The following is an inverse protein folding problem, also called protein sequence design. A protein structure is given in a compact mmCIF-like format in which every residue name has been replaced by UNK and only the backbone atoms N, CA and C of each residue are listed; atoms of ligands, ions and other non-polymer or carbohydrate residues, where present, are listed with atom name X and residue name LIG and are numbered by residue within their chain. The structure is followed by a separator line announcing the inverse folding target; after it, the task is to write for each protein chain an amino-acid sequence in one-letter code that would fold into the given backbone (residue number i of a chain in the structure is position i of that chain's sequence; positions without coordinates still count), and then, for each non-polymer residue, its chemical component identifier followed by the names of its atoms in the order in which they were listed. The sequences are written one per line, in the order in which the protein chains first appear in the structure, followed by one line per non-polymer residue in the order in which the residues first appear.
data_IF_578929454322
#
_entry.id   IF_578929454322
#
_cell.length_a   1.000
_cell.length_b   1.000
_cell.length_c   1.000
_cell.angle_alpha   90.00
_cell.angle_beta   90.00
_cell.angle_gamma   90.00
#
_symmetry.space_group_name_H-M   'P 1'
#
loop_
_entity.id
_entity.type
_entity.pdbx_description
1 polymer ?
#
# COMPACT_ATOMS: atom_id res chain seq x y z
N UNK A 1 16.24 8.42 3.62
CA UNK A 1 17.26 8.78 4.28
C UNK A 1 17.93 9.88 4.10
N UNK A 2 17.91 10.39 3.10
CA UNK A 2 18.42 10.89 2.92
C UNK A 2 17.39 12.74 2.47
N UNK A 3 16.34 12.23 2.15
CA UNK A 3 14.71 13.39 2.32
C UNK A 3 14.95 13.78 3.56
N UNK A 4 14.61 12.73 4.66
CA UNK A 4 14.14 12.98 5.72
C UNK A 4 14.70 13.56 6.46
N UNK A 5 16.31 13.50 6.34
CA UNK A 5 16.96 14.24 6.93
C UNK A 5 17.38 15.82 6.41
N UNK A 6 17.08 15.89 5.52
CA UNK A 6 16.44 17.29 4.98
C UNK A 6 15.16 17.51 4.92
N UNK A 7 14.30 17.20 6.04
CA UNK A 7 12.87 17.69 6.26
C UNK A 7 12.10 17.90 5.28
N UNK A 8 12.21 16.52 4.37
CA UNK A 8 11.29 16.43 3.47
C UNK A 8 9.85 16.30 4.27
N UNK A 9 8.52 16.77 4.04
CA UNK A 9 7.15 16.53 4.41
C UNK A 9 6.59 15.54 3.44
N UNK A 10 7.28 15.25 2.36
CA UNK A 10 6.54 14.09 1.75
C UNK A 10 7.77 13.52 0.85
N UNK A 11 7.35 12.00 0.86
CA UNK A 11 8.18 11.21 -0.30
C UNK A 11 7.39 10.63 -1.15
N UNK A 12 7.72 10.71 -2.70
CA UNK A 12 7.01 10.14 -3.56
C UNK A 12 8.06 8.90 -3.71
N UNK A 13 7.28 7.33 -3.56
CA UNK A 13 7.73 6.19 -4.22
C UNK A 13 7.35 6.27 -5.57
N UNK A 14 7.95 6.27 -6.49
CA UNK A 14 8.13 6.21 -8.37
C UNK A 14 8.97 5.31 -8.57
N UNK A 15 8.12 4.19 -9.57
CA UNK A 15 8.92 3.39 -10.16
C UNK A 15 9.44 4.12 -11.72
N UNK A 16 10.34 3.16 -12.15
CA UNK A 16 10.94 3.99 -13.11
C UNK A 16 10.15 3.67 -14.41
N UNK A 17 9.18 2.77 -14.58
CA UNK A 17 8.46 2.61 -16.03
C UNK A 17 6.90 3.17 -15.69
N UNK A 18 6.81 4.28 -14.52
CA UNK A 18 5.76 5.00 -14.51
C UNK A 18 5.84 6.54 -15.31
N UNK A 19 4.94 6.84 -16.06
CA UNK A 19 5.19 8.24 -16.67
C UNK A 19 3.54 9.11 -16.16
N UNK A 20 3.93 9.97 -15.40
CA UNK A 20 3.41 11.22 -14.84
C UNK A 20 4.17 12.60 -14.15
N UNK A 21 3.29 13.60 -14.26
CA UNK A 21 3.85 14.93 -13.72
C UNK A 21 2.68 14.77 -12.39
N UNK A 22 3.35 15.31 -11.44
CA UNK A 22 3.22 14.79 -9.52
C UNK A 22 3.84 15.91 -9.03
N UNK A 23 2.72 17.49 -9.29
CA UNK A 23 3.36 18.99 -9.00
C UNK A 23 3.27 19.08 -7.23
N UNK A 24 3.25 20.10 -6.81
CA UNK A 24 2.88 20.10 -4.93
C UNK A 24 1.54 20.60 -4.85
N UNK A 25 1.30 21.29 -6.03
CA UNK A 25 -0.58 21.27 -6.06
C UNK A 25 -1.28 20.42 -6.03
N UNK A 26 -0.51 19.26 -6.84
CA UNK A 26 -1.19 17.81 -6.29
C UNK A 26 -1.19 17.33 -5.44
N UNK A 27 0.31 16.99 -4.67
CA UNK A 27 0.40 16.74 -3.49
C UNK A 27 -0.46 17.39 -1.95
N UNK A 28 -0.57 18.92 -2.53
CA UNK A 28 -2.14 19.59 -1.19
C UNK A 28 -2.76 19.44 -1.79
N UNK A 29 -3.33 18.74 -2.94
CA UNK A 29 -5.09 18.33 -3.27
C UNK A 29 -5.32 16.88 -2.33
N UNK A 30 -4.09 15.89 -2.46
CA UNK A 30 -4.33 14.71 -2.07
C UNK A 30 -4.17 14.76 -0.42
N UNK A 31 -3.50 15.68 0.15
CA UNK A 31 -3.05 15.26 1.31
C UNK A 31 -3.83 16.40 2.69
N UNK A 32 -4.38 17.89 1.88
CA UNK A 32 -5.36 18.44 2.57
C UNK A 32 -7.14 18.68 1.91
N UNK A 33 -7.17 17.79 0.37
CA UNK A 33 -8.43 17.90 -0.04
C UNK A 33 -9.44 16.73 0.43
N UNK A 34 -10.81 17.68 0.26
CA UNK A 34 -11.75 15.76 0.73
C UNK A 34 -11.79 15.18 0.53
N UNK A 35 -11.83 13.94 1.18
CA UNK A 35 -11.82 12.35 0.76
C UNK A 35 -13.29 11.73 1.38
N UNK A 36 -13.15 10.54 0.61
CA UNK A 36 -14.37 9.93 1.00
C UNK A 36 -13.79 8.36 1.59
N UNK A 37 -14.80 8.25 2.49
CA UNK A 37 -14.40 6.78 3.92
C UNK A 37 -15.30 5.34 3.10
N UNK A 38 -15.15 4.52 3.60
CA UNK A 38 -15.81 3.08 3.52
C UNK A 38 -16.70 3.04 4.74
N UNK A 39 -18.10 2.87 4.43
CA UNK A 39 -19.19 2.05 5.34
C UNK A 39 -18.33 0.45 5.52
N UNK A 40 -18.26 0.51 6.49
CA UNK A 40 -17.76 -1.02 7.54
C UNK A 40 -19.02 -1.37 8.06
N UNK A 41 -20.59 -1.30 7.39
CA UNK A 41 -21.13 -1.65 8.59
C UNK A 41 -21.20 -3.54 7.92
N UNK A 42 -20.63 -3.66 7.21
CA UNK A 42 -20.57 -5.64 7.26
C UNK A 42 -19.41 -6.05 8.17
N UNK A 43 -18.67 -5.22 8.78
CA UNK A 43 -17.38 -5.16 9.67
C UNK A 43 -16.47 -6.01 8.91
N UNK A 44 -16.27 -5.77 7.21
CA UNK A 44 -14.87 -6.25 7.09
C UNK A 44 -13.60 -5.51 7.08
N UNK A 45 -12.57 -6.67 7.56
CA UNK A 45 -11.41 -5.83 7.48
C UNK A 45 -10.09 -5.87 6.68
N UNK A 46 -10.62 -6.05 5.21
CA UNK A 46 -9.92 -6.23 3.80
C UNK A 46 -11.05 -5.16 3.28
N UNK A 47 -10.56 -4.20 2.09
CA UNK A 47 -11.18 -3.75 1.03
C UNK A 47 -9.84 -3.68 -0.26
N UNK A 48 -11.03 -3.85 -1.26
CA UNK A 48 -10.74 -3.97 -2.07
C UNK A 48 -10.73 -2.59 -3.07
N UNK A 49 -9.65 -1.77 -3.18
CA UNK A 49 -10.30 -0.09 -3.99
C UNK A 49 -10.34 0.09 -5.06
N UNK A 50 -10.15 -1.08 -5.82
CA UNK A 50 -10.17 -0.78 -7.60
C UNK A 50 -11.42 -0.54 -7.89
N UNK A 51 -12.73 -1.28 -7.47
CA UNK A 51 -13.74 -0.96 -7.82
C UNK A 51 -14.29 0.19 -7.99
N UNK A 52 -14.05 1.00 -6.97
CA UNK A 52 -14.54 2.61 -6.24
C UNK A 52 -14.24 3.62 -7.44
N UNK A 53 -12.63 3.32 -8.69
CA UNK A 53 -12.39 3.89 -9.27
C UNK A 53 -12.92 3.60 -10.72
N UNK A 54 -14.12 2.69 -10.77
CA UNK A 54 -14.63 2.20 -12.23
C UNK A 54 -13.11 0.91 -12.74
N UNK A 55 -13.36 0.22 -12.42
CA UNK A 55 -12.94 -1.01 -13.34
C UNK A 55 -13.67 -1.32 -14.55
N UNK A 56 -12.96 -2.15 -15.50
CA UNK A 56 -13.73 -2.69 -17.05
C UNK A 56 -14.73 -3.59 -16.58
N UNK A 57 -13.78 -4.91 -15.89
CA UNK A 57 -14.44 -6.09 -15.61
C UNK A 57 -14.77 -6.04 -13.79
N UNK A 58 -15.65 -6.83 -13.42
CA UNK A 58 -16.09 -7.47 -12.27
C UNK A 58 -15.14 -8.22 -11.65
N UNK A 59 -14.12 -7.78 -10.42
CA UNK A 59 -13.35 -8.60 -9.31
C UNK A 59 -11.95 -8.29 -10.26
N UNK A 60 -11.55 -6.88 -10.55
CA UNK A 60 -10.49 -6.94 -9.97
C UNK A 60 -9.68 -5.84 -9.12
N UNK A 61 -8.96 -6.21 -9.02
CA UNK A 61 -8.11 -6.08 -7.33
C UNK A 61 -6.63 -5.78 -8.10
N UNK A 62 -6.02 -5.14 -6.37
CA UNK A 62 -4.46 -5.06 -6.31
C UNK A 62 -3.54 -6.48 -6.33
N UNK A 63 -2.25 -6.39 -6.65
CA UNK A 63 -1.46 -7.16 -6.31
C UNK A 63 -1.39 -7.19 -4.60
N UNK A 64 -1.08 -7.93 -4.41
CA UNK A 64 -1.17 -8.64 -2.37
C UNK A 64 -2.40 -8.39 -2.11
N UNK A 65 -3.80 -8.49 -2.94
CA UNK A 65 -5.13 -8.66 -2.41
C UNK A 65 -4.95 -10.18 -1.66
N UNK A 66 -5.66 -10.67 -0.70
CA UNK A 66 -5.71 -12.50 -0.72
C UNK A 66 -6.56 -12.95 -1.55
N UNK A 67 -6.37 -14.00 -2.13
CA UNK A 67 -7.06 -14.79 -3.36
C UNK A 67 -8.13 -15.27 -2.76
N UNK A 68 -8.11 -15.52 -1.41
CA UNK A 68 -9.62 -16.21 -1.19
C UNK A 68 -10.43 -15.36 -0.27
N UNK A 69 -10.16 -14.24 -0.63
CA UNK A 69 -10.66 -12.84 -0.49
C UNK A 69 -11.36 -11.93 -1.36
N UNK A 70 -11.14 -12.55 -2.86
CA UNK A 70 -11.58 -12.34 -3.68
C UNK A 70 -12.71 -11.59 -4.74
N UNK A 71 -13.71 -12.92 -3.92
CA UNK A 71 -14.98 -13.16 -4.09
C UNK A 71 -15.83 -12.67 -3.27
N UNK A 72 -15.26 -12.29 -2.28
CA UNK A 72 -16.10 -11.74 -0.64
C UNK A 72 -16.41 -10.51 -1.41
N UNK A 73 -18.19 -9.92 -1.41
CA UNK A 73 -18.78 -9.39 -1.80
C UNK A 73 -18.85 -8.06 -0.55
N UNK A 74 -18.32 -8.43 0.61
CA UNK A 74 -17.62 -7.38 1.78
C UNK A 74 -16.76 -6.62 1.66
N UNK A 75 -15.72 -6.98 0.96
CA UNK A 75 -14.42 -6.71 0.18
C UNK A 75 -14.76 -5.19 -0.54
N UNK A 76 -15.77 -5.35 -1.00
CA UNK A 76 -16.02 -4.27 -2.33
C UNK A 76 -16.57 -3.13 -1.26
N UNK A 77 -16.08 -1.43 -1.35
CA UNK A 77 -16.13 -0.87 -0.95
C UNK A 77 -17.49 -0.10 -1.46
N UNK A 78 -18.06 0.25 -0.49
CA UNK A 78 -19.97 1.00 -0.24
C UNK A 78 -19.34 2.73 0.41
N UNK A 79 -19.52 3.76 -0.26
CA UNK A 79 -18.93 5.07 0.45
C UNK A 79 -20.28 6.12 1.09
N UNK A 80 -19.39 6.42 2.49
CA UNK A 80 -20.92 6.82 3.32
C UNK A 80 -20.26 7.89 3.95
N UNK A 81 -19.54 8.32 3.84
CA UNK A 81 -18.64 9.57 4.33
C UNK A 81 -17.61 10.51 3.43
N UNK A 82 -17.83 11.46 2.70
CA UNK A 82 -17.53 12.68 2.09
C UNK A 82 -16.68 13.58 2.50
N UNK A 83 -16.37 13.47 4.21
CA UNK A 83 -15.99 14.65 5.09
C UNK A 83 -14.98 14.19 5.94
N UNK A 84 -14.19 13.13 5.71
CA UNK A 84 -13.20 12.66 7.11
C UNK A 84 -12.03 13.37 6.87
N UNK A 85 -11.61 13.80 8.07
CA UNK A 85 -10.42 14.81 8.59
C UNK A 85 -9.98 13.53 9.36
N UNK A 86 -9.20 13.07 8.46
CA UNK A 86 -8.00 11.90 8.85
C UNK A 86 -6.30 12.90 8.65
N UNK A 87 -5.65 12.20 9.26
CA UNK A 87 -4.20 12.30 8.98
C UNK A 87 -3.94 11.17 8.07
N UNK A 88 -3.50 11.06 6.51
CA UNK A 88 -2.84 9.98 5.98
C UNK A 88 -1.37 9.79 5.66
N UNK A 89 -1.39 7.99 6.28
CA UNK A 89 0.40 8.25 6.27
C UNK A 89 0.87 7.90 4.77
N UNK A 90 -0.09 7.22 3.87
CA UNK A 90 0.28 7.25 2.58
C UNK A 90 -0.84 7.13 1.60
N UNK A 91 -0.38 7.70 0.96
CA UNK A 91 -1.60 7.57 -0.78
C UNK A 91 -1.12 6.74 -1.59
N UNK A 92 -1.88 5.65 -1.76
CA UNK A 92 -1.14 5.07 -3.48
C UNK A 92 -1.92 5.64 -4.57
N UNK A 93 -1.19 6.55 -5.32
CA UNK A 93 -2.42 6.50 -6.65
C UNK A 93 -1.91 5.56 -7.73
N UNK A 94 -3.08 5.48 -8.03
CA UNK A 94 -3.55 4.24 -9.52
C UNK A 94 -2.69 4.82 -10.65
N UNK A 95 -2.45 3.68 -11.70
CA UNK A 95 -1.65 3.14 -12.55
C UNK A 95 -2.76 2.92 -13.98
N UNK A 96 -2.47 3.67 -14.76
CA UNK A 96 -3.42 3.68 -15.84
C UNK A 96 -2.62 2.78 -16.65
N UNK A 97 -3.01 1.79 -18.32
CA UNK A 97 -2.42 1.24 -18.96
C UNK A 97 -1.98 -0.54 -18.38
N UNK A 98 -1.08 -0.01 -17.52
CA UNK A 98 -0.70 -1.35 -15.87
C UNK A 98 -0.34 -1.21 -15.32
N UNK A 99 -1.83 -1.26 -14.55
CA UNK A 99 -2.21 -1.16 -13.23
C UNK A 99 -1.39 -2.19 -12.54
N UNK A 100 -1.55 -2.20 -11.33
CA UNK A 100 -0.61 -3.20 -9.99
C UNK A 100 -1.69 -3.92 -10.13
N UNK A 101 -1.79 -5.25 -11.08
CA UNK A 101 -2.22 -6.00 -11.00
C UNK A 101 -1.83 -7.54 -10.89
N UNK A 102 -1.77 -8.21 -10.12
CA UNK A 102 -1.02 -10.04 -9.95
C UNK A 102 -0.62 -10.91 -10.74
N UNK A 103 0.17 -11.42 -11.02
CA UNK A 103 0.69 -12.30 -12.46
C UNK A 103 -0.66 -13.32 -12.93
N UNK A 104 -1.46 -13.71 -11.79
CA UNK A 104 -2.88 -14.66 -11.91
C UNK A 104 -3.64 -13.65 -13.12
N UNK A 105 -3.92 -12.23 -12.03
CA UNK A 105 -4.95 -12.03 -12.86
C UNK A 105 -4.27 -11.96 -14.42
N UNK A 106 -2.86 -11.30 -14.50
CA UNK A 106 -2.27 -10.89 -16.10
C UNK A 106 -2.68 -12.42 -16.56
N UNK A 107 -2.44 -13.45 -16.31
CA UNK A 107 -2.55 -14.85 -16.79
C UNK A 107 -3.96 -15.26 -17.44
N UNK A 108 -4.99 -14.51 -16.56
CA UNK A 108 -6.37 -14.77 -16.35
C UNK A 108 -7.27 -13.80 -17.60
N UNK A 109 -6.97 -12.54 -17.36
CA UNK A 109 -7.77 -11.67 -17.56
C UNK A 109 -7.03 -10.42 -18.44
N UNK A 110 -7.66 -9.59 -18.71
CA UNK A 110 -7.21 -8.47 -20.06
C UNK A 110 -6.34 -6.94 -18.98
N UNK A 111 -5.51 -6.83 -20.04
CA UNK A 111 -4.29 -5.90 -19.44
C UNK A 111 -3.55 -5.14 -21.11
N UNK A 112 -3.58 -4.42 -21.18
CA UNK A 112 -3.91 -3.20 -19.91
C UNK A 112 -5.29 -2.44 -20.12
N UNK A 113 -5.44 -1.87 -18.68
CA UNK A 113 -6.31 -1.40 -18.66
C UNK A 113 -6.58 0.46 -18.04
N UNK A 114 -7.64 0.80 -18.22
CA UNK A 114 -7.52 2.36 -17.51
C UNK A 114 -8.80 2.24 -16.53
N UNK A 115 -8.40 3.06 -15.17
CA UNK A 115 -9.74 3.14 -14.78
C UNK A 115 -10.36 4.26 -15.00
N UNK A 116 -11.74 4.04 -14.86
CA UNK A 116 -12.48 5.64 -15.48
C UNK A 116 -12.84 6.70 -14.66
N UNK A 117 -12.86 6.56 -13.31
CA UNK A 117 -12.02 7.53 -12.68
C UNK A 117 -11.01 8.83 -12.86
N UNK A 118 -11.80 9.93 -12.72
CA UNK A 118 -10.67 11.13 -12.99
C UNK A 118 -10.64 12.01 -11.47
N UNK A 119 -9.85 12.89 -11.58
CA UNK A 119 -9.63 13.68 -10.86
C UNK A 119 -10.66 14.68 -9.96
N UNK A 120 -11.61 14.59 -11.18
CA UNK A 120 -12.97 15.54 -11.33
C UNK A 120 -14.13 14.88 -10.68
N UNK A 121 -14.07 13.71 -10.85
CA UNK A 121 -15.17 12.69 -10.87
C UNK A 121 -15.13 11.54 -9.63
N UNK A 122 -13.90 11.61 -8.67
CA UNK A 122 -13.55 10.72 -7.57
C UNK A 122 -12.62 11.59 -6.84
N UNK A 123 -12.99 11.56 -5.61
CA UNK A 123 -12.04 12.00 -4.30
C UNK A 123 -11.43 11.09 -4.22
N UNK A 124 -10.28 11.15 -3.62
CA UNK A 124 -9.37 9.87 -2.77
C UNK A 124 -10.31 9.62 -1.79
N UNK A 125 -10.13 7.94 -1.68
CA UNK A 125 -10.50 6.90 -0.76
C UNK A 125 -9.54 6.52 0.50
N UNK A 126 -10.05 6.82 1.74
CA UNK A 126 -9.82 6.38 2.75
C UNK A 126 -10.12 4.74 3.02
N UNK A 127 -8.54 4.27 3.46
CA UNK A 127 -9.02 2.97 3.88
C UNK A 127 -9.70 3.11 5.44
N UNK A 128 -11.00 3.10 5.97
CA UNK A 128 -11.05 2.83 7.45
C UNK A 128 -10.46 2.28 9.09
N UNK A 129 -10.41 2.61 9.69
CA UNK A 129 -9.96 2.50 11.04
C UNK A 129 -9.78 0.79 11.11
N UNK A 130 -8.87 0.07 11.39
CA UNK A 130 -8.66 -1.27 11.80
C UNK A 130 -9.36 -2.50 10.40
N UNK A 131 -8.72 -1.57 9.00
CA UNK A 131 -9.18 -2.42 7.66
C UNK A 131 -7.77 -2.21 6.84
N UNK A 132 -7.57 -2.96 6.41
CA UNK A 132 -6.74 -3.40 5.52
C UNK A 132 -6.97 -3.03 3.76
N UNK A 133 -6.12 -2.58 2.61
CA UNK A 133 -5.89 -2.84 1.88
C UNK A 133 -4.31 -2.50 1.21
N UNK A 134 -3.72 -3.91 0.33
CA UNK A 134 -2.73 -4.09 -0.33
C UNK A 134 -2.50 -2.92 -0.93
N UNK A 135 -1.11 -1.74 -0.97
CA UNK A 135 -0.55 -1.38 -1.55
C UNK A 135 1.04 -1.08 -1.85
N UNK A 136 1.17 -0.52 -3.09
CA UNK A 136 2.78 -0.59 -3.60
C UNK A 136 3.72 0.05 -3.58
N UNK A 137 4.83 0.06 -3.68
CA UNK A 137 6.09 1.08 -3.87
C UNK A 137 6.30 1.53 -5.35
N UNK A 138 5.13 1.47 -6.26
CA UNK A 138 5.30 2.31 -7.98
C UNK A 138 4.93 3.68 -7.78
N UNK A 139 3.90 3.88 -7.27
CA UNK A 139 3.24 5.42 -6.89
C UNK A 139 2.28 5.91 -6.11
N UNK A 140 3.30 5.91 -4.45
CA UNK A 140 3.32 6.09 -3.21
C UNK A 140 3.52 7.30 -2.68
N UNK A 141 2.71 8.19 -2.33
CA UNK A 141 3.08 9.27 -1.64
C UNK A 141 3.15 9.12 -0.07
N UNK A 142 4.23 9.37 0.53
CA UNK A 142 4.22 8.89 2.18
C UNK A 142 4.27 10.70 2.57
N UNK A 143 3.42 11.13 3.80
CA UNK A 143 3.83 11.65 4.79
C UNK A 143 4.71 11.65 5.75
N UNK A 144 5.12 12.98 6.22
CA UNK A 144 6.66 12.61 6.93
C UNK A 144 5.86 11.79 8.37
N UNK A 145 4.90 12.08 8.89
CA UNK A 145 4.30 11.19 10.12
C UNK A 145 4.30 9.68 9.54
N UNK A 146 4.70 9.45 8.64
CA UNK A 146 4.88 7.54 8.21
C UNK A 146 6.17 6.95 7.68
N UNK A 147 6.95 7.89 7.27
CA UNK A 147 8.05 7.72 7.34
C UNK A 147 9.18 6.38 8.04
N UNK A 148 8.81 6.84 8.85
CA UNK A 148 9.29 4.94 10.02
C UNK A 148 8.74 3.72 9.27
N UNK A 149 7.56 3.70 8.96
CA UNK A 149 7.28 2.49 8.01
C UNK A 149 7.47 2.75 6.81
N UNK A 150 8.15 2.75 6.16
CA UNK A 150 8.53 2.88 4.58
C UNK A 150 9.73 1.62 4.91
N UNK A 151 10.36 1.34 5.72
CA UNK A 151 11.75 0.21 5.69
C UNK A 151 11.01 -1.17 4.62
N UNK A 152 11.26 -1.31 3.59
CA UNK A 152 10.98 -2.70 2.67
C UNK A 152 12.09 -3.76 3.47
N UNK A 153 11.84 -5.26 3.59
CA UNK A 153 11.96 -6.32 3.51
C UNK A 153 13.37 -6.49 2.74
N UNK A 154 14.31 -6.56 2.66
CA UNK A 154 15.57 -6.81 2.05
C UNK A 154 15.78 -8.12 1.87
N UNK A 155 15.53 -9.56 1.99
CA UNK A 155 15.61 -10.79 2.11
C UNK A 155 14.44 -11.50 1.20
N UNK A 156 13.75 -10.81 0.96
CA UNK A 156 12.80 -11.19 0.02
C UNK A 156 12.53 -10.77 -1.31
N UNK A 157 11.73 -11.59 -2.42
CA UNK A 157 11.77 -10.78 -3.51
C UNK A 157 11.26 -9.28 -3.58
N UNK A 158 11.31 -8.23 -4.45
CA UNK A 158 10.91 -6.78 -4.22
C UNK A 158 9.33 -6.82 -4.42
N UNK A 159 9.01 -8.06 -5.58
CA UNK A 159 7.31 -8.12 -5.33
C UNK A 159 6.51 -8.30 -4.19
N UNK A 160 7.42 -8.74 -3.25
CA UNK A 160 6.62 -9.21 -2.21
C UNK A 160 6.80 -8.29 -0.86
N UNK A 161 8.43 -7.97 -1.01
CA UNK A 161 8.74 -6.44 0.25
C UNK A 161 7.65 -5.37 -0.12
N UNK A 162 7.34 -4.97 -0.68
CA UNK A 162 6.46 -3.65 -0.88
C UNK A 162 5.30 -3.81 -0.53
N UNK A 163 4.19 -5.35 -0.99
CA UNK A 163 3.13 -5.97 -0.01
C UNK A 163 3.63 -6.11 1.16
N UNK A 164 4.56 -6.54 2.20
CA UNK A 164 5.13 -6.74 3.15
C UNK A 164 4.75 -5.66 4.05
N UNK A 165 5.72 -4.74 3.39
CA UNK A 165 5.64 -3.45 4.03
C UNK A 165 4.36 -3.03 4.10
N UNK A 166 3.15 -2.74 2.65
CA UNK A 166 1.99 -2.04 3.34
C UNK A 166 1.11 -3.02 4.32
N UNK A 167 1.21 -4.07 4.41
CA UNK A 167 0.69 -4.84 5.80
C UNK A 167 1.11 -4.03 6.93
N UNK A 168 2.72 -4.34 7.10
CA UNK A 168 3.15 -3.74 8.46
C UNK A 168 3.25 -2.22 8.44
N UNK A 169 3.26 -1.43 7.28
CA UNK A 169 2.43 0.01 7.61
C UNK A 169 0.99 0.05 7.96
N UNK A 170 0.42 -0.79 7.50
CA UNK A 170 -1.06 -0.39 8.18
C UNK A 170 -1.31 -0.58 9.44
N UNK A 171 -0.77 -1.61 9.77
CA UNK A 171 -0.42 -2.38 11.33
C UNK A 171 -0.28 -1.03 12.40
N UNK A 172 1.15 -0.33 11.71
CA UNK A 172 0.96 0.98 12.76
C UNK A 172 -0.37 2.57 12.56
N UNK A 173 -0.46 2.46 11.09
CA UNK A 173 -1.28 3.35 10.60
C UNK A 173 -2.30 3.40 11.66
N UNK A 174 -2.98 2.48 12.07
CA UNK A 174 -4.34 2.43 12.75
C UNK A 174 -3.69 2.52 14.39
N UNK A 175 -2.74 2.39 14.51
CA UNK A 175 -2.43 2.31 15.90
C UNK A 175 -1.83 4.36 16.48
N UNK A 176 -0.59 5.27 14.99
CA UNK A 176 -0.90 6.43 15.31
C UNK A 176 -2.06 7.15 14.63
N UNK A 177 -2.79 6.58 14.54
CA UNK A 177 -4.34 7.42 14.15
C UNK A 177 -3.81 7.79 12.48
N UNK A 178 -3.42 7.41 11.86
CA UNK A 178 -2.62 7.42 10.56
C UNK A 178 -4.00 6.61 9.36
N UNK A 179 -4.22 6.80 7.98
CA UNK A 179 -4.57 6.30 7.26
C UNK A 179 -4.00 5.76 6.29
N UNK A 180 -4.23 4.96 5.46
CA UNK A 180 -4.01 4.74 4.08
C UNK A 180 -5.27 5.36 3.02
N UNK A 181 -4.36 6.01 2.15
CA UNK A 181 -5.73 6.40 1.50
C UNK A 181 -5.31 5.90 -0.03
N UNK A 182 -6.05 5.90 -1.18
CA UNK A 182 -6.52 5.23 -2.44
C UNK A 182 -6.47 6.80 -3.61
N UNK A 183 -5.97 6.92 -4.28
CA UNK A 183 -6.59 7.97 -5.35
C UNK A 183 -6.61 7.70 -6.86
N UNK A 184 -7.25 8.46 -7.45
CA UNK A 184 -7.41 8.50 -8.97
C UNK A 184 -5.99 7.93 -9.71
N UNK A 185 -6.13 7.80 -10.92
CA UNK A 185 -4.89 7.41 -11.68
C UNK A 185 -3.91 8.93 -11.95
N UNK A 186 -2.54 8.90 -11.03
CA UNK A 186 -1.44 9.79 -11.29
C UNK A 186 -0.94 9.41 -12.29
N UNK A 187 -0.59 8.28 -12.64
CA UNK A 187 0.62 7.65 -13.49
C UNK A 187 0.17 6.27 -14.89
N UNK A 188 0.63 6.62 -15.81
CA UNK A 188 0.57 5.69 -16.91
C UNK A 188 1.57 4.87 -16.66
N UNK A 189 1.33 3.76 -16.14
CA UNK A 189 2.52 2.53 -16.26
C UNK A 189 2.96 2.00 -17.74
N UNK A 190 4.14 2.05 -18.29
CA UNK A 190 4.74 1.56 -19.44
C UNK A 190 5.17 0.45 -19.36
N UNK A 191 4.87 -0.64 -18.59
CA UNK A 191 5.52 -1.69 -18.32
C UNK A 191 6.61 -2.45 -19.17
N UNK A 192 7.71 -2.76 -18.54
CA UNK A 192 8.60 -3.01 -19.25
C UNK A 192 8.75 -4.67 -19.80
N UNK A 193 9.42 -5.14 -20.52
CA UNK A 193 9.46 -6.48 -21.32
C UNK A 193 9.66 -7.41 -20.09
N UNK A 194 8.39 -7.74 -19.70
CA UNK A 194 8.74 -9.03 -18.23
C UNK A 194 7.79 -10.42 -18.40
N UNK A 195 8.46 -11.32 -18.21
CA UNK A 195 7.60 -12.89 -18.35
C UNK A 195 6.88 -12.62 -17.70
N UNK A 196 5.32 -13.24 -17.60
CA UNK A 196 4.32 -12.90 -16.84
C UNK A 196 4.46 -14.22 -15.40
N UNK A 197 4.95 -15.32 -16.46
CA UNK A 197 5.58 -16.82 -15.79
C UNK A 197 6.96 -16.20 -14.99
N UNK A 198 8.04 -15.38 -14.77
CA UNK A 198 8.91 -14.59 -13.87
C UNK A 198 8.00 -13.71 -12.66
N UNK A 199 6.93 -13.15 -13.03
CA UNK A 199 6.38 -12.65 -12.11
C UNK A 199 5.78 -13.37 -11.11
N UNK A 200 5.14 -14.45 -11.52
CA UNK A 200 4.01 -15.29 -11.16
C UNK A 200 5.29 -16.08 -10.13
N UNK A 201 6.20 -16.53 -10.38
CA UNK A 201 7.37 -17.64 -9.82
C UNK A 201 7.71 -15.95 -8.55
N UNK A 202 7.81 -14.91 -8.82
CA UNK A 202 8.49 -14.18 -7.75
C UNK A 202 7.45 -13.57 -6.98
N UNK A 203 6.18 -13.89 -7.26
CA UNK A 203 4.98 -13.35 -6.24
C UNK A 203 4.38 -14.92 -5.12
N UNK A 204 4.98 -15.73 -5.51
CA UNK A 204 4.51 -16.72 -5.26
C UNK A 204 3.78 -16.57 -3.12
N UNK A 205 5.01 -16.29 -2.68
CA UNK A 205 4.87 -15.55 -1.20
C UNK A 205 3.67 -14.81 -1.05
N UNK A 206 3.05 -14.31 -1.98
CA UNK A 206 1.81 -13.54 -2.09
C UNK A 206 0.83 -14.54 -1.78
N UNK A 207 0.76 -15.35 -2.94
CA UNK A 207 -0.95 -15.98 -3.20
C UNK A 207 -0.64 -16.98 -1.71
N UNK A 208 0.74 -17.63 -1.28
CA UNK A 208 0.32 -18.24 -0.72
C UNK A 208 0.05 -17.99 1.28
N UNK A 209 0.79 -16.61 1.10
CA UNK A 209 1.28 -16.41 2.91
C UNK A 209 0.22 -14.69 3.29
N UNK A 210 0.50 -14.11 2.15
CA UNK A 210 -0.23 -12.61 2.47
C UNK A 210 -1.75 -12.51 3.42
N UNK A 211 -2.58 -13.80 3.41
CA UNK A 211 -3.48 -14.01 4.16
C UNK A 211 -3.49 -14.24 5.89
N UNK A 212 -2.25 -14.77 5.81
CA UNK A 212 -1.25 -15.63 7.01
C UNK A 212 -1.10 -14.40 7.70
N UNK A 213 -0.81 -13.59 7.05
CA UNK A 213 0.50 -12.15 6.95
C UNK A 213 -1.08 -11.29 7.42
N UNK A 214 -1.74 -11.00 6.83
CA UNK A 214 -3.11 -10.23 7.11
C UNK A 214 -3.53 -10.57 8.75
N UNK A 215 -4.12 -11.94 9.14
CA UNK A 215 -4.38 -12.49 10.22
C UNK A 215 -3.47 -12.35 11.14
N UNK A 216 -1.96 -12.55 10.78
CA UNK A 216 -0.46 -12.22 11.82
C UNK A 216 -0.64 -10.82 12.06
N UNK A 217 -0.63 -9.97 11.87
CA UNK A 217 -0.31 -8.29 11.93
C UNK A 217 -2.04 -8.01 12.67
N UNK A 218 -2.86 -8.60 12.52
CA UNK A 218 -4.45 -7.92 12.93
C UNK A 218 -4.19 -8.75 14.46
N UNK A 219 -3.47 -9.48 14.97
CA UNK A 219 -4.04 -10.55 15.53
C UNK A 219 -2.31 -9.55 16.78
N UNK A 220 -1.25 -9.15 16.55
CA UNK A 220 -0.51 -8.35 17.22
C UNK A 220 -0.79 -7.59 17.96
N UNK A 221 -0.08 -7.44 18.87
CA UNK A 221 -0.13 -6.05 20.22
C UNK A 221 1.17 -5.49 20.78
N UNK A 222 2.14 -5.43 20.02
CA UNK A 222 3.37 -4.77 20.08
C UNK A 222 3.74 -3.49 19.35
N UNK A 223 3.85 -2.45 19.68
CA UNK A 223 4.36 -0.98 18.90
C UNK A 223 5.09 -0.96 18.74
N UNK A 224 6.46 -1.76 18.55
CA UNK A 224 7.91 -1.42 17.86
C UNK A 224 8.06 -2.37 16.69
N UNK A 225 8.25 -1.16 16.21
CA UNK A 225 8.97 -1.92 14.73
C UNK A 225 9.99 -2.93 14.34
N UNK A 226 10.22 -3.14 15.48
CA UNK A 226 11.79 -3.97 15.17
C UNK A 226 11.01 -5.16 15.90
N UNK A 227 10.33 -5.24 17.22
CA UNK A 227 9.75 -6.58 17.16
C UNK A 227 9.01 -6.60 16.55
N UNK A 228 7.99 -5.89 15.94
CA UNK A 228 6.98 -6.84 14.60
C UNK A 228 8.14 -7.58 13.35
N UNK A 229 9.02 -7.01 13.28
CA UNK A 229 9.73 -7.83 12.40
C UNK A 229 10.63 -9.32 13.28
N UNK A 230 10.84 -9.21 14.62
CA UNK A 230 11.01 -10.48 15.10
C UNK A 230 9.73 -11.37 15.03
N UNK A 231 8.79 -10.88 14.89
CA UNK A 231 7.93 -11.83 15.29
C UNK A 231 7.82 -12.24 13.56
N UNK A 232 7.81 -11.93 12.63
CA UNK A 232 7.72 -12.05 11.35
C UNK A 232 8.54 -13.19 10.71
N UNK A 233 9.79 -12.71 11.38
CA UNK A 233 10.69 -13.69 11.51
C UNK A 233 10.68 -15.16 12.26
N UNK A 234 10.47 -14.98 13.17
CA UNK A 234 9.79 -16.07 14.34
C UNK A 234 8.57 -17.11 13.39
N UNK A 235 8.07 -16.19 12.40
CA UNK A 235 6.89 -16.94 11.33
C UNK A 235 7.65 -17.28 10.29
N UNK A 236 8.83 -17.08 9.54
CA UNK A 236 9.28 -17.54 8.22
C UNK A 236 8.95 -16.69 7.08
N UNK A 237 8.39 -15.46 7.67
CA UNK A 237 8.00 -14.49 6.56
C UNK A 237 9.32 -13.38 5.43
N UNK A 238 10.28 -13.46 6.62
CA UNK A 238 11.25 -12.86 6.26
C UNK A 238 12.53 -13.53 7.20
N UNK A 239 13.78 -13.20 6.80
CA UNK A 239 15.05 -13.54 7.52
C UNK A 239 15.75 -12.95 8.57
N UNK A 240 16.86 -13.21 8.64
CA UNK A 240 17.45 -12.40 9.50
C UNK A 240 18.42 -11.23 9.48
N UNK A 241 18.50 -10.80 7.51
CA UNK A 241 19.09 -9.95 7.47
C UNK A 241 18.08 -8.88 7.36
N UNK A 242 16.88 -9.09 7.76
CA UNK A 242 16.10 -8.10 7.85
C UNK A 242 15.82 -7.44 9.27
N UNK A 243 16.37 -8.76 10.18
CA UNK A 243 16.16 -7.61 11.86
C UNK A 243 17.68 -7.01 11.67
N UNK A 244 18.54 -7.57 11.39
CA UNK A 244 20.25 -6.34 11.19
C UNK A 244 19.44 -5.18 10.72
N UNK A 245 18.62 -5.01 9.32
CA UNK A 245 18.29 -3.94 8.59
C UNK A 245 17.08 -3.11 9.47
N UNK A 246 16.31 -3.39 10.09
CA UNK A 246 15.02 -3.05 10.45
C UNK A 246 15.52 -1.88 11.90
N UNK A 247 16.98 -2.58 12.67
CA UNK A 247 17.42 -2.25 13.33
C UNK A 247 18.18 -0.88 12.99
N UNK A 248 18.65 -1.29 11.86
CA UNK A 248 19.80 0.21 11.65
C UNK A 248 18.83 1.17 11.19
N UNK A 249 17.91 0.53 10.07
CA UNK A 249 17.10 1.96 9.80
C UNK A 249 15.76 2.12 10.50
N UNK A 250 15.58 1.74 12.03
CA UNK A 250 15.29 2.92 13.02
C UNK A 250 15.93 3.45 13.66
N UNK A 251 17.41 3.08 13.90
CA UNK A 251 18.38 3.98 14.60
C UNK A 251 18.47 5.07 14.07
N UNK A 252 19.02 4.88 12.69
CA UNK A 252 19.11 5.85 11.67
C UNK A 252 17.74 6.66 11.54
N UNK A 253 16.67 6.53 11.32
CA UNK A 253 15.34 7.02 11.50
C UNK A 253 15.65 8.12 12.70
N UNK A 254 15.59 7.79 14.04
CA UNK A 254 15.84 8.78 14.98
C UNK A 254 16.58 9.79 14.84
N UNK A 255 18.59 9.14 14.63
CA UNK A 255 19.22 10.06 14.37
C UNK A 255 18.74 11.39 13.60
N UNK A 256 17.93 11.01 12.28
CA UNK A 256 18.17 12.38 11.68
C UNK A 256 16.25 12.80 11.93
N UNK A 257 15.69 12.46 12.41
CA UNK A 257 14.68 13.25 12.84
C UNK A 257 14.88 14.04 14.19
N UNK A 258 15.73 13.82 15.03
CA UNK A 258 15.99 14.29 16.23
C UNK A 258 15.26 13.52 17.14
N UNK A 259 14.52 12.64 17.15
CA UNK A 259 13.46 12.05 18.65
C UNK A 259 14.38 11.51 19.05
N UNK A 260 14.24 11.58 20.20
CA UNK A 260 14.95 10.82 21.58
C UNK A 260 14.11 9.57 21.58
N UNK A 261 14.20 8.81 22.35
CA UNK A 261 13.83 7.38 22.65
C UNK A 261 13.33 7.50 24.26
#
# INVERSE_FOLDING_TARGET
MYAIHHKAKYIWDFDDDNNGVFDLIEIERLTKGESVTVCNEKGSKLFNPYPYFGVPETRVWPRGFPLESIKDNKTIPQICDTKVSVTVGAIQCLANEQPDVDAIFRFTRNVPFNFSATKETHKPFVVPKQTFSPFNAQATLWTSSAFKYMALPISINGRVSDIWKSYIAQYFFYRSDLRLAFSVPYVVQERNIHSISADFNAELDIYEKVGALFNLVMNMKDDNLVSVYEYLYSRNFIEKSDLSFIKVWTETFLKVTGSNV
#
